data_IF_696236380095
#
_entry.id   IF_696236380095
#
_cell.length_a   1.000
_cell.length_b   1.000
_cell.length_c   1.000
_cell.angle_alpha   90.00
_cell.angle_beta   90.00
_cell.angle_gamma   90.00
#
_symmetry.space_group_name_H-M   'P 1'
#
loop_
_entity.id
_entity.type
_entity.pdbx_description
1 polymer ?
#
# COMPACT_ATOMS: atom_id res chain seq x y z
N UNK A 1 -26.22 3.93 -7.40
CA UNK A 1 -27.01 3.29 -6.29
C UNK A 1 -26.35 2.35 -5.24
N UNK A 2 -25.97 0.81 -6.35
CA UNK A 2 -25.20 -0.49 -5.60
C UNK A 2 -23.50 0.40 -5.75
N UNK A 3 -23.11 0.80 -6.23
CA UNK A 3 -21.99 1.25 -6.47
C UNK A 3 -21.70 2.18 -5.58
N UNK A 4 -22.53 3.26 -5.16
CA UNK A 4 -21.75 3.96 -4.16
C UNK A 4 -22.22 3.11 -2.81
N UNK A 5 -23.46 2.52 -2.86
CA UNK A 5 -23.74 1.40 -0.94
C UNK A 5 -22.60 1.39 -1.04
N UNK A 6 -21.66 0.55 -2.01
CA UNK A 6 -20.49 -0.71 -1.71
C UNK A 6 -19.49 0.40 -1.05
N UNK A 7 -19.31 1.23 -1.98
CA UNK A 7 -18.02 2.57 -1.11
C UNK A 7 -18.17 3.18 -0.12
N UNK A 8 -19.54 3.30 0.50
CA UNK A 8 -19.83 4.09 1.68
C UNK A 8 -19.52 2.70 2.48
N UNK A 9 -20.03 1.81 2.24
CA UNK A 9 -19.72 0.27 3.27
C UNK A 9 -18.39 -0.04 3.44
N UNK A 10 -17.85 0.10 2.52
CA UNK A 10 -15.64 -0.17 2.50
C UNK A 10 -15.35 1.14 3.22
N UNK A 11 -15.66 2.53 3.04
CA UNK A 11 -15.33 3.43 3.77
C UNK A 11 -15.62 3.30 5.21
N UNK A 12 -16.65 3.11 5.67
CA UNK A 12 -17.16 2.96 7.10
C UNK A 12 -16.69 1.15 7.83
N UNK A 13 -15.93 0.36 7.17
CA UNK A 13 -15.65 -0.79 7.76
C UNK A 13 -13.68 -0.33 7.56
N UNK A 14 -13.31 0.61 6.97
CA UNK A 14 -12.13 0.67 7.54
C UNK A 14 -11.86 2.37 8.08
N UNK A 15 -13.39 2.78 8.22
CA UNK A 15 -13.26 4.30 8.80
C UNK A 15 -12.43 5.49 7.87
N UNK A 16 -12.70 5.60 6.69
CA UNK A 16 -12.17 6.16 6.12
C UNK A 16 -12.52 7.35 5.50
N UNK A 17 -12.95 8.72 5.38
CA UNK A 17 -13.98 9.36 4.50
C UNK A 17 -14.48 8.80 3.28
N UNK A 18 -14.08 8.63 2.50
CA UNK A 18 -14.81 7.78 1.16
C UNK A 18 -14.01 6.21 0.49
N UNK A 19 -14.64 5.86 -0.70
CA UNK A 19 -14.20 4.29 -1.17
C UNK A 19 -14.55 4.93 -2.62
N UNK A 20 -13.41 4.37 -3.54
CA UNK A 20 -13.79 4.59 -4.98
C UNK A 20 -13.31 2.80 -5.51
N UNK A 21 -14.70 2.78 -5.88
CA UNK A 21 -15.14 1.36 -7.14
C UNK A 21 -14.33 1.24 -8.19
N UNK A 22 -13.15 0.74 -8.67
CA UNK A 22 -12.47 0.36 -10.07
C UNK A 22 -12.75 -1.25 -10.10
N UNK A 23 -12.74 -1.64 -11.56
CA UNK A 23 -12.75 -2.87 -12.42
C UNK A 23 -11.52 -3.92 -11.93
N UNK A 24 -10.40 -3.50 -11.45
CA UNK A 24 -9.25 -3.97 -11.18
C UNK A 24 -8.71 -3.61 -9.72
N UNK A 25 -7.89 -4.66 -9.20
CA UNK A 25 -7.28 -3.89 -8.25
C UNK A 25 -5.61 -3.36 -8.62
N UNK A 26 -5.28 -4.01 -9.85
CA UNK A 26 -4.28 -3.11 -10.66
C UNK A 26 -4.72 -1.25 -11.08
N UNK A 27 -6.36 -1.16 -11.21
CA UNK A 27 -6.37 0.18 -11.24
C UNK A 27 -6.68 0.80 -9.92
N UNK A 28 -6.74 0.14 -9.12
CA UNK A 28 -6.83 0.57 -7.45
C UNK A 28 -5.59 1.14 -6.77
N UNK A 29 -4.50 0.68 -7.17
CA UNK A 29 -2.97 0.76 -6.78
C UNK A 29 -2.58 1.99 -7.27
N UNK A 30 -2.82 1.79 -9.00
CA UNK A 30 -2.57 2.73 -9.76
C UNK A 30 -3.19 3.97 -9.56
N UNK A 31 -4.63 4.26 -8.89
CA UNK A 31 -5.07 5.56 -9.17
C UNK A 31 -4.07 5.94 -7.52
N UNK A 32 -4.55 5.16 -6.24
CA UNK A 32 -3.95 5.19 -5.40
C UNK A 32 -2.36 5.93 -5.66
N UNK A 33 -1.55 5.01 -5.79
CA UNK A 33 -0.24 6.01 -6.39
C UNK A 33 0.03 7.18 -7.39
N UNK A 34 -0.79 7.08 -7.93
CA UNK A 34 -0.94 8.86 -8.53
C UNK A 34 -1.52 9.75 -7.78
N UNK A 35 -2.56 9.44 -6.71
CA UNK A 35 -3.18 10.06 -6.23
C UNK A 35 -1.67 10.89 -4.88
N UNK A 36 -0.87 10.69 -4.78
CA UNK A 36 -0.03 10.44 -3.62
C UNK A 36 0.99 11.37 -4.10
N UNK A 37 1.61 10.55 -5.34
CA UNK A 37 3.22 10.99 -5.83
C UNK A 37 2.53 12.41 -7.07
N UNK A 38 3.61 13.09 -7.23
CA UNK A 38 4.00 13.22 -8.23
C UNK A 38 4.97 13.27 -9.65
N UNK A 39 5.26 13.33 -10.85
CA UNK A 39 6.47 13.16 -11.45
C UNK A 39 7.78 13.50 -11.05
N UNK A 40 8.55 12.78 -11.01
CA UNK A 40 9.83 12.95 -10.42
C UNK A 40 9.92 12.13 -8.79
N UNK A 41 8.81 12.33 -8.33
CA UNK A 41 8.87 11.37 -6.80
C UNK A 41 9.95 10.14 -7.09
N UNK A 42 9.67 9.40 -5.75
CA UNK A 42 10.26 8.23 -5.63
C UNK A 42 8.87 7.21 -4.08
N UNK A 43 9.03 5.94 -4.81
CA UNK A 43 7.91 5.27 -3.83
C UNK A 43 9.02 4.02 -3.40
N UNK A 44 8.91 4.02 -2.44
CA UNK A 44 9.66 2.64 -1.65
C UNK A 44 8.55 0.88 -1.73
N UNK A 45 9.19 0.32 -1.85
CA UNK A 45 8.37 -0.74 -1.77
C UNK A 45 9.65 -2.14 -1.87
N UNK A 46 8.69 -3.80 -1.27
CA UNK A 46 9.63 -4.58 -1.61
C UNK A 46 10.26 -5.28 -3.61
N UNK A 47 10.71 -5.50 -3.19
CA UNK A 47 11.26 -6.13 -4.84
C UNK A 47 10.22 -7.15 -4.96
N UNK A 48 9.71 -7.58 -4.63
CA UNK A 48 8.51 -8.68 -5.04
C UNK A 48 7.14 -8.24 -5.25
N UNK A 49 7.13 -6.76 -4.70
CA UNK A 49 5.38 -6.29 -4.45
C UNK A 49 4.92 -6.33 -5.97
N UNK A 50 3.68 -6.76 -5.68
CA UNK A 50 2.94 -6.76 -6.89
C UNK A 50 2.95 -5.49 -8.19
N UNK A 51 2.77 -4.22 -7.03
CA UNK A 51 2.27 -2.85 -7.70
C UNK A 51 3.89 -2.69 -8.62
N UNK A 52 4.65 -3.30 -8.09
CA UNK A 52 5.95 -2.86 -8.72
C UNK A 52 6.39 -3.80 -10.23
N UNK A 53 6.18 -5.68 -9.77
CA UNK A 53 6.21 -6.56 -10.69
C UNK A 53 5.11 -6.93 -12.01
N UNK A 54 3.93 -6.53 -11.67
CA UNK A 54 3.16 -7.34 -11.75
C UNK A 54 1.98 -6.30 -12.50
N UNK A 55 2.21 -5.15 -12.27
CA UNK A 55 1.15 -3.88 -13.10
C UNK A 55 1.89 -2.62 -14.40
N UNK A 56 2.28 -3.72 -15.03
CA UNK A 56 2.72 -3.40 -16.72
C UNK A 56 3.91 -2.19 -16.34
N UNK A 57 4.28 -1.86 -15.41
CA UNK A 57 5.08 -0.61 -15.39
C UNK A 57 4.38 0.18 -15.23
N UNK A 58 3.37 0.38 -14.72
CA UNK A 58 2.32 1.79 -14.51
C UNK A 58 2.94 2.48 -13.28
N UNK A 59 3.80 2.32 -12.61
CA UNK A 59 4.34 3.42 -11.50
C UNK A 59 5.19 4.34 -12.05
N UNK A 60 5.57 4.03 -13.36
CA UNK A 60 6.54 4.58 -14.05
C UNK A 60 5.74 5.43 -15.15
N UNK A 61 5.04 4.52 -15.49
CA UNK A 61 3.42 5.32 -16.87
C UNK A 61 2.75 6.27 -16.36
N UNK A 62 2.12 5.71 -15.82
CA UNK A 62 0.75 6.48 -15.13
C UNK A 62 1.41 7.81 -13.95
N UNK A 63 2.56 7.55 -13.00
CA UNK A 63 2.89 8.40 -11.97
C UNK A 63 4.16 9.25 -12.37
N UNK A 64 4.75 8.79 -13.11
CA UNK A 64 6.07 9.01 -13.67
C UNK A 64 7.46 9.24 -12.18
N UNK A 65 6.65 8.21 -11.67
CA UNK A 65 8.42 7.75 -10.22
C UNK A 65 9.10 6.94 -10.19
N UNK A 66 10.13 7.35 -9.72
CA UNK A 66 11.37 6.40 -9.43
C UNK A 66 10.71 5.22 -8.72
N UNK A 67 11.06 3.94 -8.42
CA UNK A 67 11.05 2.96 -7.56
C UNK A 67 12.59 3.11 -6.69
N UNK A 68 12.64 2.76 -5.42
CA UNK A 68 13.27 2.04 -4.55
C UNK A 68 12.69 0.99 -3.81
N UNK A 69 13.29 -0.04 -4.65
CA UNK A 69 13.06 -1.54 -4.46
C UNK A 69 14.11 -1.93 -2.72
N UNK A 70 13.58 -2.62 -1.81
CA UNK A 70 13.66 -3.17 -0.96
C UNK A 70 13.70 -4.34 -0.39
N UNK A 71 14.38 -5.28 0.17
CA UNK A 71 14.27 -6.67 0.25
C UNK A 71 13.88 -6.84 1.59
N UNK A 72 12.90 -6.91 1.67
CA UNK A 72 12.00 -7.33 2.76
C UNK A 72 12.10 -8.83 3.16
N UNK A 73 11.58 -9.34 4.30
CA UNK A 73 11.49 -10.77 5.14
C UNK A 73 10.23 -11.11 3.96
N UNK A 74 10.44 -12.34 3.25
CA UNK A 74 9.08 -12.79 2.71
C UNK A 74 8.08 -11.34 2.12
N UNK A 75 8.83 -10.48 1.29
CA UNK A 75 7.78 -9.74 0.87
C UNK A 75 7.38 -8.16 2.04
N UNK A 76 7.66 -8.39 3.27
CA UNK A 76 7.29 -7.67 4.46
C UNK A 76 8.55 -6.61 5.05
N UNK A 77 8.75 -5.46 4.35
CA UNK A 77 9.45 -4.74 4.89
C UNK A 77 9.56 -4.06 6.51
N UNK A 78 10.78 -4.01 7.43
CA UNK A 78 10.55 -3.16 8.58
C UNK A 78 10.75 -2.05 8.28
N UNK A 79 10.40 -1.25 9.76
CA UNK A 79 10.76 -0.06 10.21
C UNK A 79 12.39 0.40 9.77
N UNK A 80 13.19 -0.36 10.13
CA UNK A 80 14.28 -0.04 9.87
C UNK A 80 14.97 0.25 8.24
N UNK A 81 14.22 -0.57 7.92
CA UNK A 81 14.36 -0.40 6.31
C UNK A 81 13.85 0.58 5.48
N UNK A 82 12.83 1.19 6.06
CA UNK A 82 11.99 1.70 5.90
C UNK A 82 12.85 3.38 5.71
N UNK A 83 13.55 3.55 7.12
CA UNK A 83 14.23 4.43 7.66
C UNK A 83 15.24 4.80 6.99
N UNK A 84 16.22 3.95 6.57
CA UNK A 84 17.27 3.47 5.88
C UNK A 84 17.21 3.85 4.09
N UNK A 85 16.00 3.87 3.47
CA UNK A 85 15.82 4.00 2.16
C UNK A 85 14.98 5.52 1.76
N UNK A 86 15.06 6.21 2.91
CA UNK A 86 14.45 7.64 2.69
C UNK A 86 15.47 8.30 2.20
N UNK A 87 15.20 9.55 1.28
CA UNK A 87 16.01 10.19 0.54
C UNK A 87 16.68 11.48 1.23
N UNK A 88 17.47 11.86 1.72
CA UNK A 88 18.01 13.05 2.05
C UNK A 88 17.05 13.90 1.32
N UNK A 89 16.96 15.09 1.38
CA UNK A 89 16.38 16.73 1.20
C UNK A 89 17.59 17.60 0.81
N UNK A 90 17.61 16.80 -0.83
CA UNK A 90 19.06 17.21 -1.59
C UNK A 90 18.29 17.15 -3.23
N UNK A 91 18.28 18.72 -4.20
CA UNK A 91 18.55 18.30 -5.26
C UNK A 91 18.81 17.51 -6.22
N UNK A 92 19.61 16.63 -6.08
CA UNK A 92 20.01 15.54 -6.63
C UNK A 92 19.66 14.20 -6.74
N UNK A 93 18.47 14.15 -5.47
CA UNK A 93 17.95 12.91 -5.12
C UNK A 93 16.59 13.44 -5.51
N UNK A 94 15.24 12.34 -5.92
CA UNK A 94 14.10 12.42 -6.14
C UNK A 94 13.67 12.20 -4.48
N UNK A 95 12.30 13.13 -4.77
CA UNK A 95 12.04 12.68 -2.96
C UNK A 95 10.65 11.85 -2.95
N UNK A 96 11.11 11.12 -1.64
CA UNK A 96 10.86 9.92 -1.20
C UNK A 96 9.31 10.55 -0.80
N UNK A 97 8.18 10.18 -1.26
CA UNK A 97 7.15 10.33 -1.17
C UNK A 97 6.08 9.48 -0.46
N UNK A 98 5.92 7.97 -0.94
CA UNK A 98 5.23 7.25 -0.48
C UNK A 98 5.60 5.65 -0.15
N UNK A 99 5.43 4.95 0.73
CA UNK A 99 5.65 3.43 1.04
C UNK A 99 4.24 2.65 0.75
N UNK A 100 5.01 1.52 0.00
CA UNK A 100 4.07 0.80 -0.61
C UNK A 100 3.90 -0.35 0.10
N UNK A 101 3.22 -1.28 1.08
CA UNK A 101 2.91 -2.62 1.89
C UNK A 101 1.94 -3.64 0.77
N UNK A 102 2.76 -4.73 1.28
CA UNK A 102 1.48 -5.75 0.50
C UNK A 102 1.25 -6.97 1.50
N UNK A 103 -0.15 -7.03 2.08
CA UNK A 103 -0.46 -7.72 2.42
C UNK A 103 -1.69 -8.57 2.56
N UNK A 104 -1.75 -9.85 2.23
CA UNK A 104 -0.65 -10.44 2.52
C UNK A 104 -0.09 -10.76 1.45
N UNK A 105 1.11 -10.28 1.37
CA UNK A 105 2.48 -10.87 0.41
C UNK A 105 2.18 -12.33 -0.74
N UNK A 106 1.76 -11.90 -1.65
CA UNK A 106 2.01 -12.94 -2.79
C UNK A 106 2.85 -13.51 -3.18
N UNK A 107 4.32 -13.34 -3.71
CA UNK A 107 5.48 -13.85 -3.22
C UNK A 107 5.92 -14.39 -2.21
N UNK A 108 5.52 -13.40 -1.61
CA UNK A 108 6.17 -14.22 0.52
C UNK A 108 5.65 -15.59 0.88
N UNK A 109 4.57 -15.96 -0.63
CA UNK A 109 3.82 -17.62 0.42
C UNK A 109 2.66 -17.21 1.21
N UNK A 110 2.23 -15.74 0.68
CA UNK A 110 1.02 -15.19 2.29
C UNK A 110 1.28 -14.86 3.44
N UNK A 111 2.80 -14.41 2.91
CA UNK A 111 2.64 -13.77 4.51
C UNK A 111 2.32 -12.83 5.00
N UNK A 112 2.46 -12.73 6.56
CA UNK A 112 1.26 -12.04 7.44
C UNK A 112 2.45 -10.85 7.98
N UNK A 113 2.41 -9.02 7.43
CA UNK A 113 2.66 -8.24 8.35
C UNK A 113 2.39 -8.98 9.74
N UNK A 114 3.21 -8.23 11.01
CA UNK A 114 3.12 -8.00 12.44
C UNK A 114 2.42 -6.71 12.28
N UNK A 115 1.12 -6.54 13.09
CA UNK A 115 1.05 -5.04 13.09
C UNK A 115 1.66 -4.09 13.50
N UNK A 116 2.33 -4.56 14.53
CA UNK A 116 3.33 -3.46 15.22
C UNK A 116 4.65 -3.10 14.32
N UNK A 117 4.92 -3.94 13.05
CA UNK A 117 5.78 -3.24 12.04
C UNK A 117 5.29 -2.39 11.89
N UNK A 118 3.63 -2.44 11.34
CA UNK A 118 3.10 -1.51 10.10
C UNK A 118 2.81 0.00 11.34
N UNK A 119 2.59 -0.28 12.73
CA UNK A 119 2.25 0.99 13.17
C UNK A 119 3.30 2.06 13.10
N UNK A 120 4.97 1.19 13.40
CA UNK A 120 6.27 1.58 13.13
C UNK A 120 6.73 2.33 11.80
N UNK A 121 6.02 1.29 10.88
CA UNK A 121 6.04 2.08 9.53
C UNK A 121 5.79 3.20 9.10
N UNK A 122 4.26 3.21 9.63
CA UNK A 122 3.08 4.82 9.54
C UNK A 122 3.59 5.79 10.27
N UNK A 123 4.32 5.51 11.64
CA UNK A 123 4.96 6.55 12.24
C UNK A 123 6.31 7.65 11.68
N UNK A 124 6.88 6.15 11.02
CA UNK A 124 8.04 6.71 10.39
C UNK A 124 7.70 7.51 9.12
N UNK A 125 6.50 6.81 8.36
CA UNK A 125 6.21 7.92 7.25
C UNK A 125 5.55 8.88 8.13
N UNK A 126 4.83 9.30 9.03
CA UNK A 126 4.20 10.75 9.37
C UNK A 126 5.19 11.60 9.79
N UNK A 127 6.75 11.05 10.14
CA UNK A 127 7.94 11.57 11.07
C UNK A 127 8.54 12.45 9.72
N UNK A 128 8.33 11.61 8.64
CA UNK A 128 9.24 12.13 7.34
C UNK A 128 8.24 12.53 6.09
N UNK A 129 7.14 13.39 6.19
CA UNK A 129 6.06 13.38 5.34
C UNK A 129 5.83 12.67 4.20
N UNK A 130 5.32 11.06 4.76
CA UNK A 130 5.46 10.49 3.64
C UNK A 130 4.08 9.89 3.74
N UNK A 131 3.48 9.19 3.06
CA UNK A 131 2.20 8.73 3.18
C UNK A 131 2.60 7.23 2.98
N UNK A 132 1.84 6.33 3.51
CA UNK A 132 1.83 5.28 3.34
C UNK A 132 -0.01 4.24 2.96
N UNK A 133 0.43 3.52 1.60
CA UNK A 133 -0.34 2.71 1.23
C UNK A 133 -0.22 1.24 0.78
N UNK A 134 -1.53 0.64 1.33
CA UNK A 134 -1.61 -1.06 0.96
C UNK A 134 -2.02 -1.24 -0.27
N UNK A 135 -1.50 -1.94 -0.44
CA UNK A 135 -1.90 -3.29 -1.86
C UNK A 135 -2.38 -4.72 -0.59
N UNK A 136 -3.69 -4.21 -0.40
CA UNK A 136 -4.81 -5.55 0.67
C UNK A 136 -5.47 -6.27 -0.31
N UNK A 137 -5.22 -6.46 -1.45
CA UNK A 137 -5.73 -7.38 -2.17
C UNK A 137 -6.22 -8.90 -1.59
N UNK A 138 -5.31 -9.39 -0.72
CA UNK A 138 -5.55 -10.57 0.09
C UNK A 138 -5.72 -9.96 1.71
N UNK A 139 -6.25 -8.79 2.28
CA UNK A 139 -6.11 -8.16 3.59
C UNK A 139 -7.00 -8.87 4.21
N UNK A 140 -7.91 -9.65 4.11
CA UNK A 140 -9.55 -10.00 5.03
C UNK A 140 -8.94 -11.44 4.60
N UNK A 141 -7.82 -12.18 4.47
CA UNK A 141 -7.47 -13.67 4.17
C UNK A 141 -6.60 -13.13 5.87
N UNK A 142 -5.41 -12.01 5.85
CA UNK A 142 -4.60 -11.94 6.90
C UNK A 142 -5.69 -11.42 8.73
N UNK A 143 -7.22 -11.00 8.17
CA UNK A 143 -7.63 -10.54 9.00
C UNK A 143 -8.15 -11.44 9.87
N UNK A 144 -8.62 -12.82 8.92
CA UNK A 144 -9.46 -13.92 9.56
C UNK A 144 -8.09 -14.87 10.07
N UNK A 145 -6.87 -14.85 9.84
CA UNK A 145 -5.53 -15.58 10.34
C UNK A 145 -5.47 -14.80 11.34
N UNK A 146 -5.07 -12.96 11.56
CA UNK A 146 -4.47 -12.90 12.70
C UNK A 146 -5.68 -12.15 13.92
N UNK A 147 -6.88 -12.01 13.56
CA UNK A 147 -8.44 -11.69 14.10
C UNK A 147 -8.30 -10.09 14.24
N UNK A 148 -7.61 -9.35 13.83
CA UNK A 148 -6.93 -7.56 13.43
C UNK A 148 -8.24 -7.23 12.79
N UNK A 149 -8.47 -5.90 13.29
CA UNK A 149 -9.91 -5.46 12.83
C UNK A 149 -9.41 -4.21 11.42
N UNK A 150 -10.55 -4.08 10.38
CA UNK A 150 -10.08 -3.40 9.34
C UNK A 150 -10.22 -1.59 9.70
N UNK A 151 -10.64 -1.78 10.66
CA UNK A 151 -10.31 -0.12 11.71
C UNK A 151 -8.98 0.09 12.09
N UNK A 152 -8.52 -0.85 12.57
CA UNK A 152 -7.11 -0.60 12.85
C UNK A 152 -6.24 -0.57 11.23
N UNK A 153 -5.94 -1.34 10.49
CA UNK A 153 -5.79 -0.59 9.45
C UNK A 153 -6.19 0.20 8.68
N UNK A 154 -7.01 1.19 8.73
CA UNK A 154 -7.53 1.84 8.45
C UNK A 154 -6.79 3.55 9.04
N UNK A 155 -6.43 3.18 10.35
CA UNK A 155 -5.57 4.03 11.16
C UNK A 155 -4.21 4.20 10.62
N UNK A 156 -3.80 3.05 10.44
CA UNK A 156 -2.45 3.05 10.04
C UNK A 156 -1.70 3.63 8.24
N UNK A 157 -2.81 3.41 7.07
CA UNK A 157 -2.82 3.80 6.10
C UNK A 157 -3.35 4.68 5.38
N UNK A 158 -2.90 5.43 4.47
CA UNK A 158 -3.35 6.63 4.19
C UNK A 158 -4.12 6.29 2.97
N UNK A 159 -4.33 4.83 2.29
CA UNK A 159 -4.97 4.29 1.42
C UNK A 159 -5.29 2.70 1.67
N UNK A 160 -5.96 2.05 0.87
CA UNK A 160 -6.28 0.82 0.95
C UNK A 160 -6.63 0.47 -0.49
N UNK A 161 -6.04 -0.58 -0.92
CA UNK A 161 -6.46 -1.43 -1.94
C UNK A 161 -7.15 -2.47 -1.26
N UNK A 162 -8.53 -3.16 -1.89
CA UNK A 162 -9.08 -3.79 -1.38
C UNK A 162 -9.47 -4.76 -3.16
N UNK A 163 -9.54 -6.01 -3.11
CA UNK A 163 -9.92 -7.15 -4.03
C UNK A 163 -11.48 -8.23 -3.76
N UNK A 164 -12.46 -7.89 -4.20
CA UNK A 164 -13.59 -8.74 -3.99
C UNK A 164 -13.31 -10.06 -5.21
N UNK A 165 -12.30 -10.08 -5.73
CA UNK A 165 -12.53 -10.83 -6.79
C UNK A 165 -11.54 -11.84 -6.46
N UNK A 166 -10.85 -12.10 -5.35
CA UNK A 166 -9.63 -12.54 -4.55
C UNK A 166 -10.36 -13.77 -3.25
N UNK A 167 -9.86 -13.21 -2.41
CA UNK A 167 -10.04 -14.52 -1.06
C UNK A 167 -12.09 -14.13 -0.45
N UNK A 168 -12.38 -12.92 -1.33
CA UNK A 168 -13.95 -12.79 -0.76
C UNK A 168 -14.66 -13.55 -1.82
N UNK A 169 -14.10 -14.17 -3.07
CA UNK A 169 -15.46 -14.70 -4.25
C UNK A 169 -16.17 -14.25 -4.80
N UNK A 170 -16.27 -12.67 -4.90
CA UNK A 170 -17.35 -11.99 -5.48
C UNK A 170 -16.68 -11.75 -7.14
#
# INVERSE_FOLDING_TARGET
PTVRFLEEKMAGMFGKEDALFCPSGTMTNQIAIKAHTQPGDEIICDITSHVYNYEGGGIAFNSGCSVRLVNGDRGRLKPDQIYENINPDNVHYPKTRLVVAENTSNKGGGSIYDINDLIQISKICRENDLLFHLDGCRLFNALVETGEKTEEYGKIFDSISICFSKGLGA
#
